data_IF_517549049474
#
_entry.id   IF_517549049474
#
_cell.length_a   1.000
_cell.length_b   1.000
_cell.length_c   1.000
_cell.angle_alpha   90.00
_cell.angle_beta   90.00
_cell.angle_gamma   90.00
#
_symmetry.space_group_name_H-M   'P 1'
#
loop_
_entity.id
_entity.type
_entity.pdbx_description
1 polymer ?
#
# COMPACT_ATOMS: atom_id res chain seq x y z
N UNK A 1 -10.30 -6.10 -5.36
CA UNK A 1 -10.25 -5.11 -3.47
C UNK A 1 -11.57 -5.18 -2.64
N UNK A 2 -11.28 -5.93 -1.54
CA UNK A 2 -12.14 -6.13 -0.67
C UNK A 2 -13.13 -4.91 0.04
N UNK A 3 -14.26 -4.53 -0.02
CA UNK A 3 -14.39 -3.76 1.16
C UNK A 3 -15.02 -2.24 0.23
N UNK A 4 -14.89 -1.21 1.09
CA UNK A 4 -15.37 -0.03 0.61
C UNK A 4 -14.53 0.81 0.19
N UNK A 5 -14.29 1.36 -1.50
CA UNK A 5 -13.28 2.09 -1.62
C UNK A 5 -13.84 3.61 -1.43
N UNK A 6 -13.23 4.26 -1.11
CA UNK A 6 -13.46 5.92 -0.63
C UNK A 6 -14.67 5.82 0.18
N UNK A 7 -15.52 4.79 0.63
CA UNK A 7 -16.75 4.94 1.41
C UNK A 7 -17.93 4.58 0.54
N UNK A 8 -17.54 3.87 -0.42
CA UNK A 8 -18.59 2.55 -1.14
C UNK A 8 -18.01 1.55 -1.73
N UNK A 9 -18.62 1.03 -0.97
CA UNK A 9 -18.95 -0.78 -1.27
C UNK A 9 -19.71 -1.27 -2.18
N UNK A 10 -18.96 -2.66 -2.15
CA UNK A 10 -20.10 -3.93 -3.28
C UNK A 10 -21.46 -3.56 -2.69
N UNK A 11 -22.53 -3.26 -3.60
CA UNK A 11 -23.70 -3.73 -3.67
C UNK A 11 -24.33 -4.92 -3.41
N UNK A 12 -24.91 -4.90 -1.74
CA UNK A 12 -25.18 -6.57 -1.41
C UNK A 12 -24.27 -6.68 -0.26
N UNK A 13 -24.80 -7.74 0.46
CA UNK A 13 -23.82 -8.44 1.64
C UNK A 13 -22.94 -9.97 1.40
N UNK A 14 -22.16 -9.13 1.41
CA UNK A 14 -20.95 -10.46 0.63
C UNK A 14 -20.48 -10.91 2.26
N UNK A 15 -20.06 -12.03 2.04
CA UNK A 15 -19.30 -12.99 3.14
C UNK A 15 -17.93 -12.79 3.17
N UNK A 16 -17.49 -12.53 3.99
CA UNK A 16 -15.59 -12.37 4.57
C UNK A 16 -15.21 -12.91 2.81
N UNK A 17 -15.22 -14.56 3.24
CA UNK A 17 -14.76 -15.31 1.29
C UNK A 17 -14.98 -14.93 0.15
N UNK A 18 -16.12 -14.31 -0.16
CA UNK A 18 -16.72 -13.87 -0.89
C UNK A 18 -15.70 -12.51 -1.83
N UNK A 19 -15.36 -11.67 -0.56
CA UNK A 19 -14.58 -10.80 -0.37
C UNK A 19 -12.69 -10.72 -1.07
N UNK A 20 -12.67 -12.22 -0.59
CA UNK A 20 -10.97 -12.58 -1.10
C UNK A 20 -11.17 -12.94 -2.46
N UNK A 21 -10.00 -12.99 -3.59
CA UNK A 21 -9.82 -13.87 -4.50
C UNK A 21 -9.35 -14.92 -4.27
N UNK A 22 -10.08 -15.85 -5.28
CA UNK A 22 -10.28 -17.45 -5.24
C UNK A 22 -9.00 -17.88 -5.60
N UNK A 23 -8.25 -18.98 -5.50
CA UNK A 23 -6.89 -19.24 -6.17
C UNK A 23 -7.08 -19.87 -7.29
N UNK A 24 -8.65 -20.41 -7.16
CA UNK A 24 -9.15 -21.15 -8.61
C UNK A 24 -8.88 -20.63 -9.85
N UNK A 25 -9.97 -19.42 -9.60
CA UNK A 25 -10.54 -18.31 -10.28
C UNK A 25 -9.25 -17.68 -10.87
N UNK A 26 -8.06 -17.39 -10.32
CA UNK A 26 -6.87 -16.87 -10.01
C UNK A 26 -6.17 -17.76 -11.33
N UNK A 27 -5.97 -18.82 -10.96
CA UNK A 27 -5.27 -19.50 -12.13
C UNK A 27 -5.90 -19.24 -13.09
N UNK A 28 -7.24 -19.66 -13.38
CA UNK A 28 -7.78 -19.80 -14.85
C UNK A 28 -8.06 -18.01 -15.26
N UNK A 29 -7.55 -17.22 -14.60
CA UNK A 29 -7.57 -15.88 -15.14
C UNK A 29 -5.84 -15.91 -15.88
N UNK A 30 -5.01 -16.10 -15.39
CA UNK A 30 -3.75 -16.10 -15.50
C UNK A 30 -3.42 -16.76 -16.22
N UNK A 31 -3.86 -18.12 -16.43
CA UNK A 31 -3.58 -19.28 -17.95
C UNK A 31 -4.26 -18.59 -19.34
N UNK A 32 -5.72 -17.70 -19.13
CA UNK A 32 -6.43 -17.42 -19.80
C UNK A 32 -5.99 -16.05 -20.64
N UNK A 33 -4.94 -15.09 -19.77
CA UNK A 33 -4.71 -13.28 -20.30
C UNK A 33 -3.15 -13.73 -20.00
N UNK A 34 -2.33 -14.70 -19.84
CA UNK A 34 -0.83 -14.42 -19.56
C UNK A 34 -0.26 -13.67 -18.82
N UNK A 35 -1.09 -12.91 -18.05
CA UNK A 35 -0.26 -11.36 -17.27
C UNK A 35 0.51 -12.08 -16.30
N UNK A 36 1.52 -10.93 -16.29
CA UNK A 36 3.12 -11.43 -15.43
C UNK A 36 2.63 -10.98 -13.62
N UNK A 37 1.79 -9.98 -13.84
CA UNK A 37 1.10 -9.61 -12.27
C UNK A 37 -0.61 -9.76 -11.96
N UNK A 38 -0.81 -10.31 -10.82
CA UNK A 38 -2.02 -10.15 -10.55
C UNK A 38 -2.36 -9.48 -9.29
N UNK A 39 -3.03 -8.06 -9.03
CA UNK A 39 -3.78 -7.57 -7.87
C UNK A 39 -4.51 -9.00 -7.05
N UNK A 40 -4.39 -9.01 -6.37
CA UNK A 40 -5.49 -10.09 -5.47
C UNK A 40 -6.08 -9.14 -4.29
N UNK A 41 -7.45 -9.31 -3.47
CA UNK A 41 -8.59 -9.05 -3.09
C UNK A 41 -7.75 -9.87 -1.63
N UNK A 42 -7.46 -9.63 -0.58
CA UNK A 42 -6.65 -10.12 0.58
C UNK A 42 -7.33 -9.84 1.75
N UNK A 43 -8.08 -8.73 1.58
CA UNK A 43 -9.00 -8.49 3.14
C UNK A 43 -8.52 -6.72 3.05
N UNK A 44 -7.87 -5.66 2.16
CA UNK A 44 -7.58 -4.83 2.36
C UNK A 44 -8.65 -3.49 1.00
N UNK A 45 -8.73 -2.48 1.54
CA UNK A 45 -9.25 -1.50 0.80
C UNK A 45 -8.30 -0.31 0.58
N UNK A 46 -8.66 0.84 -0.50
CA UNK A 46 -8.29 1.31 -0.57
C UNK A 46 -8.50 3.07 0.34
N UNK A 47 -8.02 4.25 -0.03
CA UNK A 47 -8.56 5.22 1.13
C UNK A 47 -7.67 5.22 2.27
N UNK A 48 -7.74 6.57 3.05
CA UNK A 48 -7.32 7.03 4.69
C UNK A 48 -8.01 6.24 5.48
N UNK A 49 -9.43 6.00 5.32
CA UNK A 49 -10.32 5.22 6.35
C UNK A 49 -10.83 4.24 5.99
N UNK A 50 -9.74 3.07 6.80
CA UNK A 50 -9.44 1.79 6.56
C UNK A 50 -10.24 1.11 7.41
N UNK A 51 -10.32 1.38 8.38
CA UNK A 51 -9.95 0.56 10.39
C UNK A 51 -10.77 2.42 11.18
N UNK A 52 -11.76 1.61 11.68
CA UNK A 52 -12.22 2.98 13.07
C UNK A 52 -11.61 2.53 14.51
N UNK A 53 -11.29 1.39 14.29
CA UNK A 53 -10.43 1.26 15.22
C UNK A 53 -9.06 0.39 15.32
N UNK A 54 -7.58 0.35 15.99
CA UNK A 54 -6.58 -0.26 15.75
C UNK A 54 -7.07 -1.47 15.42
N UNK A 55 -6.35 -2.25 14.23
CA UNK A 55 -6.65 -3.36 13.75
C UNK A 55 -5.89 -4.21 14.88
N UNK A 56 -6.31 -5.48 15.25
CA UNK A 56 -6.51 -6.92 16.06
C UNK A 56 -6.05 -7.85 15.13
N UNK A 57 -5.52 -8.47 15.49
CA UNK A 57 -5.32 -10.23 14.79
C UNK A 57 -4.96 -10.24 13.13
N UNK A 58 -4.89 -11.28 12.82
CA UNK A 58 -4.76 -11.60 11.23
C UNK A 58 -5.68 -10.60 10.54
N UNK A 59 -5.34 -9.55 9.98
CA UNK A 59 -5.99 -8.34 8.90
C UNK A 59 -5.97 -9.22 7.73
N UNK A 60 -4.79 -9.45 7.14
CA UNK A 60 -4.85 -9.85 6.11
C UNK A 60 -4.83 -11.54 6.00
N UNK A 61 -5.35 -12.20 4.93
CA UNK A 61 -5.88 -13.36 4.11
C UNK A 61 -4.72 -13.83 4.25
N UNK A 62 -3.68 -14.61 5.00
CA UNK A 62 -2.13 -14.85 4.25
C UNK A 62 -2.39 -16.09 4.09
N UNK A 63 -3.02 -16.92 4.85
CA UNK A 63 -3.42 -18.22 4.16
C UNK A 63 -4.07 -18.43 2.53
N UNK A 64 -4.92 -17.36 2.65
CA UNK A 64 -5.44 -17.18 0.83
C UNK A 64 -4.17 -16.65 -0.08
N UNK A 65 -3.05 -15.42 0.47
CA UNK A 65 -2.25 -15.70 -0.28
C UNK A 65 -1.30 -16.66 -0.65
N UNK A 66 -1.07 -17.06 0.74
CA UNK A 66 0.09 -18.47 0.09
C UNK A 66 -0.94 -19.69 -0.93
N UNK A 67 -2.17 -19.89 -0.95
CA UNK A 67 -3.04 -20.62 -1.51
C UNK A 67 -2.77 -19.90 -3.12
N UNK A 68 -2.93 -18.76 -3.62
CA UNK A 68 -2.98 -18.25 -4.52
C UNK A 68 -1.23 -18.52 -5.14
N UNK A 69 -0.42 -18.27 -4.58
CA UNK A 69 0.73 -18.30 -5.05
C UNK A 69 1.19 -19.74 -5.25
N UNK A 70 0.69 -20.64 -4.75
CA UNK A 70 0.90 -22.09 -5.17
C UNK A 70 0.53 -22.30 -6.70
N UNK A 71 -1.35 -21.60 -7.10
CA UNK A 71 -2.22 -22.17 -8.11
C UNK A 71 -0.90 -21.22 -8.98
N UNK A 72 -0.42 -20.27 -8.72
CA UNK A 72 0.49 -19.17 -9.86
C UNK A 72 1.62 -18.91 -9.80
N UNK A 73 2.64 -19.69 -9.39
CA UNK A 73 3.85 -19.53 -8.34
C UNK A 73 4.64 -18.62 -9.59
N UNK A 74 4.75 -18.54 -10.66
CA UNK A 74 5.19 -17.84 -11.81
C UNK A 74 4.92 -16.11 -12.17
N UNK A 75 3.56 -16.33 -11.22
CA UNK A 75 2.72 -14.95 -11.97
C UNK A 75 3.26 -14.00 -10.26
N UNK A 76 3.56 -12.91 -10.51
CA UNK A 76 3.62 -11.75 -9.06
C UNK A 76 2.54 -11.27 -8.37
N UNK A 77 2.67 -11.43 -7.24
CA UNK A 77 1.44 -10.94 -6.84
C UNK A 77 0.82 -9.84 -6.64
N UNK A 78 0.26 -8.66 -6.58
CA UNK A 78 0.27 -7.48 -6.27
C UNK A 78 -0.95 -7.01 -5.18
N UNK A 79 -0.65 -6.01 -3.47
CA UNK A 79 -1.22 -5.63 -3.06
C UNK A 79 -1.91 -4.47 -2.91
N UNK A 80 -2.67 -4.29 -3.05
CA UNK A 80 -3.38 -3.19 -2.92
C UNK A 80 -3.92 -2.58 -1.64
N UNK A 81 -4.42 -1.36 -1.41
CA UNK A 81 -5.15 -1.02 0.11
C UNK A 81 -4.12 -0.43 1.20
N UNK A 82 -2.43 -0.64 0.95
CA UNK A 82 -1.67 -1.49 1.91
C UNK A 82 -1.48 -0.27 2.52
N UNK A 83 -1.36 0.89 2.37
CA UNK A 83 -0.96 1.73 3.39
C UNK A 83 -1.64 1.69 4.87
N UNK A 84 -0.50 1.53 5.83
CA UNK A 84 -0.40 1.71 7.35
C UNK A 84 -0.93 2.73 8.16
N UNK A 85 -1.24 4.03 7.65
CA UNK A 85 -1.71 5.23 8.13
C UNK A 85 -1.13 5.58 9.27
N UNK A 86 0.36 5.89 9.25
CA UNK A 86 0.71 6.22 9.91
C UNK A 86 0.73 7.29 11.15
N UNK A 87 -0.11 6.83 12.69
CA UNK A 87 -0.50 7.20 13.38
C UNK A 87 0.19 8.95 14.05
N UNK A 88 1.49 9.11 13.95
CA UNK A 88 2.69 9.97 14.66
C UNK A 88 1.79 11.74 13.17
N UNK A 89 1.67 11.21 12.06
CA UNK A 89 1.62 12.32 10.82
C UNK A 89 -0.02 12.29 11.43
N UNK A 90 -0.79 11.48 11.51
CA UNK A 90 -2.35 12.19 11.81
C UNK A 90 -1.78 12.95 13.01
N UNK A 91 -1.60 12.95 14.23
CA UNK A 91 -1.48 13.36 15.46
C UNK A 91 -0.59 14.96 15.15
N UNK A 92 0.41 14.97 14.13
CA UNK A 92 0.70 16.27 13.29
C UNK A 92 -0.23 17.09 12.36
N UNK A 93 -1.13 16.30 11.87
CA UNK A 93 -2.02 17.15 11.03
C UNK A 93 -2.79 17.59 11.72
N UNK A 94 -3.53 16.98 13.15
CA UNK A 94 -4.37 17.47 14.18
C UNK A 94 -4.22 18.77 14.91
N UNK A 95 -2.88 18.58 15.39
CA UNK A 95 -2.27 19.70 15.90
C UNK A 95 -1.94 20.80 15.48
N UNK A 96 -1.64 20.68 14.00
CA UNK A 96 -1.55 22.04 12.84
C UNK A 96 -3.11 22.20 12.39
N UNK A 97 -3.91 22.01 13.01
CA UNK A 97 -5.15 22.24 12.37
C UNK A 97 -5.85 21.60 11.12
N UNK A 98 -5.43 20.25 11.15
CA UNK A 98 -6.42 19.45 10.65
C UNK A 98 -7.45 18.61 11.19
N UNK A 99 -8.69 18.33 10.43
CA UNK A 99 -9.77 17.40 11.32
C UNK A 99 -9.97 16.28 10.62
N UNK A 100 -9.11 15.31 10.77
CA UNK A 100 -9.19 13.99 9.87
C UNK A 100 -9.60 13.23 11.05
N UNK A 101 -10.49 12.23 11.08
CA UNK A 101 -11.16 11.33 11.93
C UNK A 101 -10.08 10.35 12.20
N UNK A 102 -10.51 9.58 13.46
CA UNK A 102 -9.63 8.39 14.04
C UNK A 102 -9.45 6.95 13.02
N UNK A 103 -8.78 7.04 12.41
CA UNK A 103 -8.62 6.14 11.43
C UNK A 103 -7.37 5.13 11.15
N UNK A 104 -7.37 3.60 10.83
CA UNK A 104 -6.06 2.87 11.11
C UNK A 104 -5.89 2.43 10.05
N UNK A 105 -4.76 1.92 9.46
CA UNK A 105 -4.53 0.89 8.18
C UNK A 105 -3.72 -0.30 8.36
N UNK A 106 -2.92 -1.04 7.65
CA UNK A 106 -2.83 -2.79 7.84
C UNK A 106 -1.50 -2.31 8.24
N UNK A 107 -0.97 -2.90 9.14
CA UNK A 107 0.22 -2.72 10.46
C UNK A 107 1.29 -3.31 9.02
N UNK A 108 2.23 -3.19 9.12
CA UNK A 108 3.50 -2.99 8.10
C UNK A 108 3.79 -4.85 8.98
N UNK A 109 3.84 -5.00 9.79
CA UNK A 109 4.44 -6.29 9.92
C UNK A 109 3.31 -7.35 9.38
N UNK A 110 2.32 -7.34 9.01
CA UNK A 110 1.30 -7.90 8.28
C UNK A 110 1.76 -7.69 6.70
N UNK A 111 2.31 -6.72 6.31
CA UNK A 111 2.48 -6.79 4.80
C UNK A 111 3.93 -7.44 4.90
N UNK A 112 4.79 -7.50 5.50
CA UNK A 112 6.01 -8.25 5.62
C UNK A 112 5.40 -9.54 5.53
N UNK A 113 4.47 -10.27 6.26
CA UNK A 113 3.82 -11.73 6.14
C UNK A 113 3.40 -11.86 4.64
N UNK A 114 2.92 -10.77 4.00
CA UNK A 114 2.36 -11.05 2.88
C UNK A 114 3.27 -11.07 2.00
N UNK A 115 4.26 -10.55 1.47
CA UNK A 115 5.53 -10.33 0.75
C UNK A 115 6.52 -12.01 1.08
N UNK A 116 6.65 -12.17 2.42
CA UNK A 116 7.44 -13.70 3.12
C UNK A 116 6.12 -14.61 2.39
N UNK A 117 4.33 -14.19 1.57
CA UNK A 117 4.07 -15.38 1.39
C UNK A 117 3.65 -15.45 -0.55
N UNK A 118 3.99 -14.31 -1.08
CA UNK A 118 4.76 -14.44 -2.04
C UNK A 118 4.17 -13.23 -3.09
N UNK A 119 3.67 -12.07 -2.50
CA UNK A 119 3.75 -10.98 -2.34
C UNK A 119 4.93 -10.22 -2.95
N UNK A 120 5.12 -9.36 -4.33
CA UNK A 120 5.76 -8.90 -4.69
C UNK A 120 5.88 -7.79 -4.73
N UNK A 121 4.69 -7.03 -5.10
CA UNK A 121 4.06 -5.53 -4.92
C UNK A 121 3.02 -5.20 -4.06
N UNK A 122 3.81 -4.00 -3.63
CA UNK A 122 3.10 -3.10 -2.49
C UNK A 122 2.50 -1.85 -2.91
N UNK A 123 1.42 -1.33 -3.27
CA UNK A 123 1.11 -0.22 -3.30
C UNK A 123 1.30 0.50 -1.76
N UNK A 124 1.36 1.88 -1.53
CA UNK A 124 1.46 2.67 -0.64
C UNK A 124 1.45 3.94 -1.11
N UNK A 125 0.27 4.46 -0.93
CA UNK A 125 -0.28 6.06 -0.72
C UNK A 125 -0.36 6.69 0.24
N UNK A 126 -1.49 6.74 0.45
CA UNK A 126 -1.86 7.60 1.72
C UNK A 126 -0.83 7.26 3.17
N UNK A 127 0.02 6.97 3.24
CA UNK A 127 1.09 7.16 3.76
C UNK A 127 1.66 8.26 3.48
N UNK A 128 2.16 8.28 2.52
CA UNK A 128 3.13 9.34 2.01
C UNK A 128 2.31 10.86 1.71
N UNK A 129 1.34 10.95 1.63
CA UNK A 129 0.30 12.12 1.14
C UNK A 129 0.29 12.41 2.88
N UNK A 130 -0.14 11.61 3.68
CA UNK A 130 -0.73 12.34 5.41
C UNK A 130 1.03 12.40 5.50
N UNK A 131 2.22 11.99 5.50
CA UNK A 131 3.29 12.57 5.86
C UNK A 131 3.94 14.20 5.30
N UNK A 132 3.39 13.99 3.99
CA UNK A 132 3.64 15.31 3.19
C UNK A 132 2.35 16.11 3.56
N UNK A 133 1.64 15.99 3.99
CA UNK A 133 0.50 17.09 4.43
C UNK A 133 0.83 17.86 5.77
N UNK A 134 1.41 16.42 6.91
CA UNK A 134 1.63 17.11 8.32
C UNK A 134 2.26 18.11 8.13
N UNK A 135 4.28 17.55 7.07
CA UNK A 135 5.10 18.41 7.37
C UNK A 135 4.69 19.90 6.69
N UNK A 136 4.15 19.65 6.18
CA UNK A 136 4.09 20.95 5.44
C UNK A 136 3.14 21.89 6.36
N UNK A 137 1.83 21.56 6.91
CA UNK A 137 0.94 22.18 7.91
C UNK A 137 2.16 22.46 9.15
N UNK A 138 2.79 21.53 9.64
CA UNK A 138 3.88 22.18 10.64
C UNK A 138 4.43 23.12 10.33
N UNK A 139 5.21 23.05 9.27
CA UNK A 139 6.32 23.96 8.87
C UNK A 139 5.05 25.85 8.47
N UNK A 140 4.37 25.64 7.60
CA UNK A 140 3.79 27.31 7.86
C UNK A 140 3.13 27.20 9.13
N UNK A 141 2.92 26.69 10.22
CA UNK A 141 2.48 27.12 11.50
C UNK A 141 3.96 27.69 12.29
N UNK A 142 4.70 26.59 12.38
CA UNK A 142 6.47 27.48 13.08
C UNK A 142 6.84 27.97 12.00
N UNK A 143 6.63 28.91 10.79
CA UNK A 143 7.49 29.37 9.96
C UNK A 143 6.56 30.45 9.24
N UNK A 144 5.79 31.17 10.29
CA UNK A 144 4.89 31.97 9.93
C UNK A 144 5.45 33.11 8.86
N UNK A 145 6.25 33.59 8.97
CA UNK A 145 7.14 34.57 7.53
C UNK A 145 7.38 33.94 6.29
N UNK A 146 7.48 32.51 6.90
CA UNK A 146 7.63 32.13 5.38
C UNK A 146 6.39 32.16 4.12
N UNK A 147 6.79 32.85 2.69
CA UNK A 147 5.99 32.70 2.11
C UNK A 147 6.63 31.80 0.32
N UNK A 148 7.16 31.13 0.62
CA UNK A 148 8.49 30.78 -0.69
C UNK A 148 7.69 29.13 -0.52
N UNK A 149 6.88 28.57 -1.46
CA UNK A 149 6.23 27.36 -1.13
C UNK A 149 7.08 26.37 -1.69
N UNK A 150 8.69 26.73 -2.41
CA UNK A 150 9.45 25.31 -2.32
C UNK A 150 10.05 24.99 -1.14
N UNK A 151 10.09 26.15 -0.07
CA UNK A 151 10.01 25.59 1.43
C UNK A 151 9.17 24.77 2.05
N UNK A 152 8.30 24.18 1.73
CA UNK A 152 6.69 24.27 2.09
C UNK A 152 7.14 22.61 1.44
N UNK A 153 6.96 22.50 0.27
CA UNK A 153 7.53 21.31 -0.62
C UNK A 153 8.93 20.80 -0.48
N UNK A 154 9.75 21.20 -0.04
CA UNK A 154 10.98 20.83 0.78
C UNK A 154 10.61 19.77 1.99
N UNK A 155 10.01 20.49 2.80
CA UNK A 155 9.43 19.83 3.72
C UNK A 155 8.58 18.77 3.45
N UNK A 156 7.33 18.21 2.90
CA UNK A 156 7.16 17.09 1.89
C UNK A 156 7.79 16.39 1.55
N UNK A 157 8.76 16.66 0.76
CA UNK A 157 9.57 15.98 0.20
C UNK A 157 10.51 14.84 1.15
N UNK A 158 10.88 15.73 2.34
CA UNK A 158 11.61 15.54 2.88
C UNK A 158 10.93 14.45 3.91
N UNK A 159 10.13 14.84 4.54
CA UNK A 159 8.98 13.51 5.22
C UNK A 159 8.70 11.89 4.26
N UNK A 160 8.14 12.20 2.75
CA UNK A 160 8.12 11.26 2.09
C UNK A 160 9.01 10.30 2.13
N UNK A 161 9.79 11.44 1.67
CA UNK A 161 11.21 10.28 1.62
C UNK A 161 11.82 9.55 2.92
N UNK A 162 11.02 9.88 4.28
CA UNK A 162 11.47 8.90 5.22
C UNK A 162 10.48 7.98 5.09
N UNK A 163 9.10 8.10 4.75
CA UNK A 163 8.14 7.16 4.74
C UNK A 163 8.94 6.19 3.56
N UNK A 164 9.38 6.27 2.46
CA UNK A 164 9.74 5.54 1.62
C UNK A 164 10.69 4.65 1.74
N UNK A 165 11.99 5.65 2.76
CA UNK A 165 13.04 5.03 3.00
C UNK A 165 12.75 3.66 3.86
N UNK A 166 11.94 3.84 5.01
CA UNK A 166 11.40 2.92 6.32
C UNK A 166 11.05 1.88 5.30
N UNK A 167 9.67 2.16 4.47
CA UNK A 167 9.03 1.19 3.69
C UNK A 167 10.37 0.01 2.85
N UNK A 168 11.09 1.07 2.39
CA UNK A 168 12.32 -0.52 1.48
C UNK A 168 13.04 -0.90 2.56
N UNK A 169 13.20 -0.38 3.58
CA UNK A 169 14.04 -1.38 4.59
C UNK A 169 13.11 -2.28 5.41
N UNK A 170 11.82 -2.25 5.68
CA UNK A 170 11.02 -3.29 6.06
C UNK A 170 10.35 -4.31 4.95
N UNK A 171 10.32 -4.15 3.77
CA UNK A 171 9.69 -4.82 2.83
C UNK A 171 11.16 -5.41 2.32
N UNK A 172 12.38 -5.23 2.60
CA UNK A 172 13.51 -6.11 2.42
C UNK A 172 14.39 -5.24 0.59
N UNK A 173 13.52 -4.70 0.43
CA UNK A 173 14.35 -3.50 -0.73
C UNK A 173 15.33 -2.88 -0.98
N UNK A 174 15.60 -2.41 0.24
CA UNK A 174 16.47 -1.40 0.73
C UNK A 174 17.94 -2.48 0.43
N UNK A 175 18.84 -1.98 -0.59
CA UNK A 175 20.48 -1.76 -1.03
C UNK A 175 20.28 -2.88 -2.14
N UNK A 176 18.88 -2.79 -3.02
CA UNK A 176 18.61 -4.17 -4.11
C UNK A 176 18.76 -3.33 -5.72
N UNK A 177 19.17 -1.74 -5.65
CA UNK A 177 19.15 -1.39 -6.84
C UNK A 177 19.91 -1.01 -7.50
N UNK A 178 21.46 -1.61 -7.13
CA UNK A 178 22.45 -2.00 -7.95
C UNK A 178 22.27 -3.36 -8.23
N UNK A 179 22.01 -3.94 -7.95
CA UNK A 179 21.50 -5.25 -8.40
C UNK A 179 20.89 -5.44 -9.66
N UNK A 180 19.93 -4.66 -9.91
CA UNK A 180 19.10 -4.64 -10.41
C UNK A 180 19.66 -4.41 -11.98
N UNK A 181 19.06 -4.80 -13.27
CA UNK A 181 20.18 -4.64 -14.56
C UNK A 181 18.56 -4.35 -15.26
N UNK A 182 18.11 -2.91 -16.14
CA UNK A 182 16.99 -2.91 -16.84
C UNK A 182 17.07 -3.87 -18.31
N UNK A 183 16.02 -4.36 -18.44
CA UNK A 183 16.23 -5.34 -19.91
C UNK A 183 16.23 -4.53 -20.93
N UNK A 184 16.76 -4.87 -22.01
CA UNK A 184 17.29 -4.38 -23.31
C UNK A 184 15.79 -3.80 -23.92
N UNK A 185 15.40 -3.10 -24.83
CA UNK A 185 14.25 -2.61 -25.48
C UNK A 185 13.91 -3.85 -26.40
N UNK A 186 15.08 -4.13 -27.15
CA UNK A 186 14.94 -5.82 -28.25
C UNK A 186 14.76 -7.20 -27.27
N UNK A 187 15.54 -7.42 -25.98
CA UNK A 187 14.95 -8.51 -25.10
C UNK A 187 13.51 -7.92 -24.64
N UNK A 188 12.94 -6.73 -24.93
CA UNK A 188 12.07 -6.42 -24.01
C UNK A 188 10.71 -6.67 -25.49
N UNK A 189 10.73 -6.38 -26.47
CA UNK A 189 10.39 -6.17 -27.62
C UNK A 189 9.86 -7.96 -28.18
N UNK A 190 11.21 -8.79 -27.61
CA UNK A 190 11.00 -9.73 -28.11
C UNK A 190 9.71 -10.95 -27.11
N UNK A 191 9.60 -10.28 -26.59
CA UNK A 191 8.80 -10.99 -25.18
C UNK A 191 7.20 -10.67 -25.63
N UNK A 192 6.99 -9.87 -26.35
CA UNK A 192 5.01 -9.65 -26.85
C UNK A 192 5.56 -9.87 -28.54
#
# INVERSE_FOLDING_TARGET
EAGEEDGQGAEGILSHDQMLTDPDEAKDFVEKTGVDALAIAIGTSHGAYKFTRPPTGDILAIDRVAAIHKAIPNTHLVMHGSSSVPQEWLAIIREFGGELKPTYGVPVEEIVKGIQNGVRKVNIDTDIRLAMTGAMRRMMAEKKSEFDPRKFLAAARDAASGIVKDRFEAFGCAGQGSKIKPISMDDMAGRY
#
